data_IF_314162655391
#
_entry.id   IF_314162655391
#
_cell.length_a   1.000
_cell.length_b   1.000
_cell.length_c   1.000
_cell.angle_alpha   90.00
_cell.angle_beta   90.00
_cell.angle_gamma   90.00
#
_symmetry.space_group_name_H-M   'P 1'
#
loop_
_entity.id
_entity.type
_entity.pdbx_description
1 polymer ?
#
# COMPACT_ATOMS: atom_id res chain seq x y z
N UNK A 1 -8.38 24.51 -34.46
CA UNK A 1 -8.58 24.58 -32.64
C UNK A 1 -9.49 23.56 -32.13
N UNK A 2 -9.29 21.97 -31.85
CA UNK A 2 -10.08 21.04 -31.37
C UNK A 2 -10.25 21.59 -29.91
N UNK A 3 -11.64 21.29 -29.72
CA UNK A 3 -12.49 21.93 -28.40
C UNK A 3 -11.97 20.16 -27.89
N UNK A 4 -11.13 19.99 -26.93
CA UNK A 4 -11.18 18.80 -25.70
C UNK A 4 -12.32 18.66 -25.20
N UNK A 5 -12.55 17.25 -25.13
CA UNK A 5 -14.23 17.43 -24.99
C UNK A 5 -13.88 17.42 -23.33
N UNK A 6 -15.57 17.85 -22.30
CA UNK A 6 -15.23 18.26 -21.25
C UNK A 6 -14.98 16.76 -20.61
N UNK A 7 -15.26 15.58 -20.87
CA UNK A 7 -15.06 13.98 -20.23
C UNK A 7 -13.46 14.04 -20.07
N UNK A 8 -12.66 14.46 -21.37
CA UNK A 8 -10.95 14.50 -21.07
C UNK A 8 -11.02 15.20 -20.27
N UNK A 9 -11.58 16.73 -20.11
CA UNK A 9 -11.26 17.32 -18.91
C UNK A 9 -11.19 17.19 -18.03
N UNK A 10 -12.68 16.32 -17.50
CA UNK A 10 -12.64 15.75 -15.95
C UNK A 10 -12.11 14.72 -15.82
N UNK A 11 -11.46 13.61 -16.97
CA UNK A 11 -10.96 12.56 -16.45
C UNK A 11 -9.33 13.27 -16.05
N UNK A 12 -9.17 14.11 -16.70
CA UNK A 12 -7.42 14.96 -16.51
C UNK A 12 -7.50 15.73 -15.06
N UNK A 13 -8.49 15.99 -14.69
CA UNK A 13 -8.98 16.60 -13.77
C UNK A 13 -9.03 15.80 -12.15
N UNK A 14 -9.84 15.03 -12.69
CA UNK A 14 -9.24 13.88 -11.43
C UNK A 14 -7.91 13.04 -11.84
N UNK A 15 -7.33 12.88 -12.61
CA UNK A 15 -6.02 12.33 -12.57
C UNK A 15 -5.10 13.17 -11.65
N UNK A 16 -5.21 14.60 -12.23
CA UNK A 16 -4.36 15.96 -12.24
C UNK A 16 -4.80 16.08 -10.13
N UNK A 17 -5.89 15.74 -9.57
CA UNK A 17 -6.26 15.64 -8.22
C UNK A 17 -5.88 14.58 -7.53
N UNK A 18 -5.61 13.21 -8.52
CA UNK A 18 -4.74 11.93 -7.82
C UNK A 18 -3.36 12.28 -7.60
N UNK A 19 -3.26 13.27 -8.94
CA UNK A 19 -1.47 13.37 -8.66
C UNK A 19 -0.94 14.84 -8.01
N UNK A 20 -1.72 15.61 -7.53
CA UNK A 20 -1.49 16.83 -7.00
C UNK A 20 -1.69 16.83 -5.23
N UNK A 21 -1.90 15.78 -4.59
CA UNK A 21 -2.57 15.58 -3.15
C UNK A 21 -1.72 14.89 -2.76
N UNK A 22 -0.07 14.80 -2.74
CA UNK A 22 0.28 14.27 -1.68
C UNK A 22 -0.27 15.18 -0.14
N UNK A 23 -0.78 14.26 0.62
CA UNK A 23 -1.18 14.10 1.96
C UNK A 23 -0.15 15.04 2.37
N UNK A 24 0.22 15.28 3.39
CA UNK A 24 1.42 15.49 4.47
C UNK A 24 2.32 13.89 4.71
N UNK A 25 1.72 13.38 5.47
CA UNK A 25 2.12 12.21 5.59
C UNK A 25 2.92 11.31 4.78
N UNK A 26 3.33 11.81 3.19
CA UNK A 26 3.38 10.84 2.11
C UNK A 26 4.80 11.78 1.11
N UNK A 27 4.68 13.52 1.65
CA UNK A 27 5.86 14.34 0.89
C UNK A 27 7.39 14.28 1.83
N UNK A 28 8.19 13.05 1.56
CA UNK A 28 9.06 13.03 2.20
C UNK A 28 9.90 14.37 2.12
N UNK A 29 9.76 15.66 1.37
CA UNK A 29 10.43 16.93 0.20
C UNK A 29 9.56 17.64 1.25
N UNK A 30 8.16 17.74 2.36
CA UNK A 30 7.48 18.81 2.52
C UNK A 30 6.96 19.95 1.84
N UNK A 31 7.15 19.69 0.61
CA UNK A 31 6.47 20.98 -0.44
C UNK A 31 5.58 21.47 -0.25
N UNK A 32 4.50 21.12 0.66
CA UNK A 32 3.22 21.62 1.00
C UNK A 32 3.43 22.29 2.04
N UNK A 33 4.40 22.49 2.83
CA UNK A 33 5.12 23.61 3.74
C UNK A 33 5.33 25.24 3.52
N UNK A 34 5.85 24.93 2.03
CA UNK A 34 6.99 26.15 1.24
C UNK A 34 5.51 26.73 0.60
N UNK A 35 4.70 25.71 -0.03
CA UNK A 35 3.65 26.00 -0.87
C UNK A 35 2.80 26.66 -0.20
N UNK A 36 2.10 26.37 1.03
CA UNK A 36 0.72 26.96 1.94
C UNK A 36 1.20 28.20 2.54
N UNK A 37 2.72 27.97 3.38
CA UNK A 37 3.35 28.60 4.33
C UNK A 37 4.73 29.31 3.79
N UNK A 38 5.07 30.38 2.97
CA UNK A 38 5.67 30.48 2.06
C UNK A 38 7.27 30.75 3.80
N UNK A 39 6.59 31.19 4.61
CA UNK A 39 7.52 31.81 5.25
C UNK A 39 8.11 30.83 6.88
N UNK A 40 7.09 29.11 6.37
CA UNK A 40 8.19 28.37 7.13
C UNK A 40 9.36 27.58 5.92
N UNK A 41 9.95 28.28 5.19
CA UNK A 41 11.58 27.63 4.30
C UNK A 41 12.12 27.36 5.14
N UNK A 42 12.30 27.93 5.89
CA UNK A 42 13.65 27.54 6.71
C UNK A 42 13.24 26.45 7.51
N UNK A 43 12.46 26.41 8.59
CA UNK A 43 12.29 24.94 9.21
C UNK A 43 11.67 24.01 8.33
N UNK A 44 11.22 24.29 6.60
CA UNK A 44 11.19 23.17 6.36
C UNK A 44 12.46 22.40 5.71
N UNK A 45 13.59 23.29 4.89
CA UNK A 45 14.96 23.08 4.84
C UNK A 45 15.30 22.39 5.81
N UNK A 46 15.46 22.64 7.52
CA UNK A 46 15.63 21.96 8.27
C UNK A 46 15.41 20.52 8.86
N UNK A 47 14.07 20.60 8.50
CA UNK A 47 13.32 19.30 8.58
C UNK A 47 13.41 18.39 7.55
N UNK A 48 13.54 18.69 6.30
CA UNK A 48 14.22 17.65 5.58
C UNK A 48 15.85 17.60 5.50
N UNK A 49 16.33 18.16 5.61
CA UNK A 49 18.06 17.58 6.66
C UNK A 49 17.62 16.63 7.33
N UNK A 50 16.93 16.67 8.60
CA UNK A 50 16.85 16.16 9.78
C UNK A 50 16.50 14.78 8.79
N UNK A 51 15.30 14.91 8.25
CA UNK A 51 14.39 13.54 8.03
C UNK A 51 15.68 12.71 6.51
N UNK A 52 16.13 13.21 5.95
CA UNK A 52 17.17 12.52 5.14
C UNK A 52 18.51 11.44 6.17
N UNK A 53 18.61 12.04 7.61
CA UNK A 53 19.44 11.09 8.63
C UNK A 53 18.50 10.30 9.04
N UNK A 54 17.17 9.80 8.93
CA UNK A 54 16.04 9.52 9.70
C UNK A 54 16.03 8.01 8.71
N UNK A 55 16.52 6.47 9.67
CA UNK A 55 16.63 5.56 8.45
C UNK A 55 14.98 5.09 8.56
N UNK A 56 14.53 5.05 9.51
CA UNK A 56 12.97 4.28 9.64
C UNK A 56 11.40 5.11 10.27
N UNK A 57 10.31 4.62 10.30
CA UNK A 57 9.32 5.78 10.81
C UNK A 57 9.02 7.03 10.18
N UNK A 58 9.31 7.08 8.84
CA UNK A 58 9.10 8.36 8.35
C UNK A 58 7.69 8.62 8.36
N UNK A 59 6.50 8.01 7.96
CA UNK A 59 5.53 8.20 8.17
C UNK A 59 4.98 8.95 8.95
N UNK A 60 5.63 8.49 9.97
CA UNK A 60 5.60 8.82 11.87
C UNK A 60 6.00 10.31 12.18
N UNK A 61 7.42 10.46 11.52
CA UNK A 61 7.89 12.26 11.28
C UNK A 61 7.45 12.90 10.43
N UNK A 62 6.84 12.35 9.41
CA UNK A 62 5.90 13.69 8.66
C UNK A 62 4.76 14.02 9.37
N UNK A 63 3.76 13.10 9.93
CA UNK A 63 2.58 13.68 10.52
C UNK A 63 2.77 14.15 11.40
N UNK A 64 3.84 14.18 12.27
CA UNK A 64 4.44 14.93 14.28
C UNK A 64 4.59 16.21 13.30
N UNK A 65 5.78 16.41 12.35
CA UNK A 65 5.91 17.87 11.84
C UNK A 65 4.91 18.42 11.23
N UNK A 66 3.56 17.91 10.52
CA UNK A 66 2.51 18.26 10.05
C UNK A 66 1.51 19.08 11.12
N UNK A 67 2.17 18.39 12.29
CA UNK A 67 1.58 18.99 13.42
C UNK A 67 1.96 19.88 14.37
N UNK A 68 3.33 20.03 14.42
CA UNK A 68 4.05 21.25 14.49
C UNK A 68 3.93 22.17 13.49
N UNK A 69 4.13 22.04 12.07
CA UNK A 69 3.81 23.53 11.29
C UNK A 69 3.07 24.08 11.61
N UNK A 70 1.39 22.90 11.31
CA UNK A 70 0.02 23.84 11.13
C UNK A 70 -0.59 24.27 12.30
N UNK A 71 -0.66 23.38 13.61
CA UNK A 71 -1.04 23.12 14.24
C UNK A 71 -0.70 23.92 15.46
N UNK A 72 0.68 24.42 15.70
CA UNK A 72 1.55 24.94 16.63
C UNK A 72 2.28 25.98 16.16
N UNK A 73 3.02 25.88 15.42
CA UNK A 73 3.32 27.23 15.08
C UNK A 73 2.34 27.74 14.50
N UNK A 74 1.85 27.61 13.42
CA UNK A 74 0.62 28.82 12.85
C UNK A 74 -0.32 28.91 13.50
N UNK A 75 -1.02 27.85 13.85
CA UNK A 75 -2.25 27.82 15.12
C UNK A 75 -2.56 28.56 16.48
N UNK A 76 -1.40 28.43 16.57
CA UNK A 76 -0.98 29.55 18.46
C UNK A 76 0.34 30.70 17.55
N UNK A 77 -0.23 31.02 16.47
CA UNK A 77 0.86 32.13 16.44
C UNK A 77 2.13 32.60 16.37
N UNK A 78 2.88 31.66 16.58
CA UNK A 78 4.19 31.40 17.47
C UNK A 78 5.08 31.94 16.57
N UNK A 79 6.42 32.84 17.07
CA UNK A 79 7.49 32.48 16.36
C UNK A 79 7.90 31.66 15.15
N UNK A 80 7.98 32.37 13.89
CA UNK A 80 8.29 31.71 12.79
C UNK A 80 9.77 31.20 12.65
N UNK A 81 10.55 32.48 12.97
CA UNK A 81 12.01 32.16 12.97
C UNK A 81 12.69 31.52 13.78
N UNK A 82 13.60 30.41 13.07
CA UNK A 82 14.07 29.09 14.50
C UNK A 82 14.79 29.79 15.23
N UNK A 83 15.86 31.00 15.18
CA UNK A 83 16.52 31.50 16.18
C UNK A 83 15.50 32.06 17.14
N UNK A 84 14.91 32.87 16.66
CA UNK A 84 13.44 33.50 17.63
C UNK A 84 13.13 32.42 18.47
N UNK A 85 12.41 31.78 18.14
CA UNK A 85 11.79 30.23 18.33
C UNK A 85 12.48 29.71 19.52
N UNK A 86 13.86 29.38 19.34
CA UNK A 86 14.71 28.32 20.38
C UNK A 86 15.05 29.24 21.20
N UNK A 87 15.48 30.41 21.35
CA UNK A 87 15.78 31.76 22.25
C UNK A 87 15.47 31.00 23.74
N UNK A 88 16.01 31.03 24.63
CA UNK A 88 15.74 30.49 26.45
C UNK A 88 14.90 31.55 26.66
N UNK A 89 15.08 32.99 26.06
CA UNK A 89 13.66 34.09 26.73
C UNK A 89 12.35 34.26 25.61
N UNK A 90 12.45 33.13 24.74
CA UNK A 90 10.93 33.30 24.19
C UNK A 90 10.02 31.97 24.72
N UNK A 91 9.26 32.83 25.47
CA UNK A 91 7.73 31.71 26.06
C UNK A 91 6.76 30.98 25.21
N UNK A 92 7.13 29.84 24.99
CA UNK A 92 6.23 28.85 24.51
C UNK A 92 5.34 27.84 25.06
N UNK A 93 4.09 28.04 24.83
CA UNK A 93 3.07 27.28 24.76
C UNK A 93 3.52 25.83 24.82
N UNK A 94 2.85 24.87 25.76
CA UNK A 94 3.54 23.35 25.18
C UNK A 94 2.94 22.86 24.23
N UNK A 95 3.73 21.90 23.49
CA UNK A 95 3.59 21.62 22.26
C UNK A 95 2.40 20.27 22.39
N UNK A 96 2.61 19.62 23.57
CA UNK A 96 1.06 18.78 23.75
C UNK A 96 -0.32 19.49 23.59
N UNK A 97 -0.29 20.77 23.65
CA UNK A 97 -1.96 21.52 23.45
C UNK A 97 -2.33 21.13 21.56
N UNK A 98 -1.02 20.83 20.79
CA UNK A 98 -1.50 21.24 19.94
C UNK A 98 -1.31 19.64 19.39
N UNK A 99 -1.19 18.31 19.74
CA UNK A 99 -1.37 17.26 19.96
C UNK A 99 -2.19 16.39 20.10
N UNK A 100 -3.06 15.37 20.05
CA UNK A 100 -4.40 14.16 20.25
C UNK A 100 -4.24 14.06 21.94
N UNK A 101 -4.83 13.87 22.68
CA UNK A 101 -4.40 13.42 23.94
C UNK A 101 -4.55 12.10 24.02
N UNK A 102 -3.47 11.14 23.35
CA UNK A 102 -3.42 9.45 22.64
C UNK A 102 -1.78 9.46 22.98
N UNK A 103 -1.87 7.90 23.34
CA UNK A 103 -0.42 7.25 22.63
C UNK A 103 0.14 7.69 21.68
N UNK A 104 -0.01 8.06 20.57
CA UNK A 104 0.45 8.84 19.04
C UNK A 104 0.71 10.08 19.90
N UNK A 105 0.23 11.00 20.53
CA UNK A 105 0.11 12.47 20.61
C UNK A 105 1.67 12.26 21.38
N UNK A 106 1.94 11.30 22.21
CA UNK A 106 2.98 11.24 23.04
C UNK A 106 4.83 11.32 22.21
N UNK A 107 4.23 10.07 21.15
CA UNK A 107 4.96 9.82 20.43
C UNK A 107 5.75 11.13 19.14
N UNK A 108 4.49 11.96 18.80
CA UNK A 108 4.58 12.82 18.05
C UNK A 108 5.01 13.84 18.85
N UNK A 109 5.02 14.24 19.91
CA UNK A 109 5.83 15.07 20.58
C UNK A 109 7.29 15.07 20.73
N UNK A 110 7.65 13.39 21.39
CA UNK A 110 9.06 12.90 21.24
C UNK A 110 10.00 13.08 20.27
N UNK A 111 9.24 12.76 18.85
CA UNK A 111 9.65 12.94 17.77
C UNK A 111 10.06 14.70 16.79
N UNK A 112 9.43 15.57 17.73
CA UNK A 112 9.12 17.28 17.36
C UNK A 112 10.57 17.37 18.05
N UNK A 113 10.37 17.01 19.45
CA UNK A 113 11.47 17.28 20.32
C UNK A 113 12.91 16.48 19.92
N UNK A 114 12.60 15.87 19.15
CA UNK A 114 14.30 15.03 18.56
C UNK A 114 14.79 16.01 17.35
N UNK A 115 13.75 16.22 16.73
CA UNK A 115 13.29 17.52 15.49
C UNK A 115 14.37 18.70 15.93
N UNK A 116 13.81 19.49 16.90
CA UNK A 116 14.42 20.61 17.76
C UNK A 116 15.61 20.14 17.93
N UNK A 117 16.05 19.21 18.88
CA UNK A 117 17.19 18.82 18.67
C UNK A 117 18.35 19.08 18.15
N UNK A 118 18.05 18.27 16.83
CA UNK A 118 19.18 18.59 15.75
C UNK A 118 18.89 20.05 15.20
N UNK A 119 17.76 20.83 14.88
CA UNK A 119 18.29 21.67 14.65
C UNK A 119 19.08 22.62 15.97
N UNK A 120 19.41 22.46 17.26
CA UNK A 120 19.96 23.29 18.17
C UNK A 120 21.84 22.71 18.15
N UNK A 121 21.73 21.48 18.09
CA UNK A 121 23.03 20.93 17.81
C UNK A 121 23.56 21.30 15.76
N UNK A 122 22.65 21.61 15.13
CA UNK A 122 23.58 21.76 13.75
C UNK A 122 23.59 22.93 13.80
N UNK A 123 22.61 24.49 14.06
CA UNK A 123 22.73 25.89 14.02
C UNK A 123 22.99 26.69 15.55
N UNK A 124 23.10 25.76 16.64
CA UNK A 124 23.40 26.61 17.90
C UNK A 124 24.14 25.92 18.58
N UNK A 125 24.63 25.26 18.18
CA UNK A 125 25.79 24.64 18.88
C UNK A 125 27.56 25.29 19.16
N UNK A 126 28.27 25.21 20.29
CA UNK A 126 29.63 25.09 20.25
C UNK A 126 30.29 23.94 20.30
N UNK A 127 31.61 23.94 19.96
CA UNK A 127 32.34 22.80 20.60
C UNK A 127 32.83 22.95 21.94
N UNK A 128 32.50 22.45 22.77
CA UNK A 128 32.59 22.18 24.29
C UNK A 128 34.14 21.63 24.93
N UNK A 129 34.09 21.60 26.09
CA UNK A 129 36.11 21.02 26.48
C UNK A 129 36.18 19.83 25.97
N UNK A 130 35.17 18.83 25.35
CA UNK A 130 35.81 17.07 25.43
C UNK A 130 35.59 17.17 23.71
N UNK A 131 35.56 18.53 23.43
CA UNK A 131 35.27 18.09 21.87
C UNK A 131 34.12 17.90 21.18
N UNK A 132 32.97 17.94 21.66
CA UNK A 132 31.99 17.27 21.32
C UNK A 132 31.02 18.86 21.80
N UNK A 133 30.17 18.79 20.62
CA UNK A 133 29.13 20.29 20.59
C UNK A 133 28.34 20.01 21.19
N UNK A 134 28.31 21.41 21.72
CA UNK A 134 27.03 21.62 22.84
C UNK A 134 26.48 22.73 22.67
N UNK A 135 25.00 22.53 23.08
CA UNK A 135 24.24 23.89 22.71
C UNK A 135 24.60 25.25 23.35
N UNK A 136 24.42 26.19 22.75
CA UNK A 136 25.24 28.03 23.10
C UNK A 136 23.80 27.71 24.25
N UNK A 137 24.36 28.81 25.25
CA UNK A 137 23.42 29.09 26.48
C UNK A 137 22.12 29.50 26.64
N UNK A 138 22.17 30.69 25.37
CA UNK A 138 21.14 31.18 24.94
C UNK A 138 19.88 30.52 24.52
N UNK A 139 20.28 29.16 24.23
CA UNK A 139 19.09 28.81 23.41
C UNK A 139 18.81 27.32 24.62
N UNK A 140 17.47 26.68 23.89
CA UNK A 140 17.13 25.78 24.33
C UNK A 140 16.21 24.62 23.72
N UNK A 141 16.40 23.42 24.08
CA UNK A 141 14.57 23.24 23.67
C UNK A 141 13.21 23.21 24.08
N UNK A 142 12.29 24.04 23.62
CA UNK A 142 11.39 24.19 24.77
C UNK A 142 10.28 22.62 24.93
N UNK A 143 10.54 21.86 23.86
CA UNK A 143 9.99 20.69 23.86
C UNK A 143 10.34 19.54 25.13
N UNK A 144 9.63 19.17 26.35
CA UNK A 144 10.22 18.39 26.95
C UNK A 144 9.55 17.07 26.70
N UNK A 145 11.21 16.16 27.26
CA UNK A 145 10.65 14.59 26.81
C UNK A 145 9.31 13.92 27.53
N UNK A 146 8.15 13.55 27.07
CA UNK A 146 7.57 12.84 27.21
C UNK A 146 7.60 11.37 27.51
N UNK A 147 7.02 10.51 28.86
CA UNK A 147 7.01 9.28 29.07
C UNK A 147 5.91 8.44 28.55
N UNK A 148 5.91 7.02 28.20
CA UNK A 148 4.68 6.27 27.78
C UNK A 148 3.87 5.55 29.54
N UNK A 149 4.95 5.76 30.39
CA UNK A 149 5.04 4.85 31.75
C UNK A 149 3.44 5.40 32.33
N UNK A 150 2.63 4.75 33.25
CA UNK A 150 1.58 4.34 33.97
C UNK A 150 0.62 4.62 32.41
N UNK A 151 0.31 4.89 31.00
CA UNK A 151 -0.38 4.64 30.29
C UNK A 151 -1.41 3.09 30.16
N UNK A 152 -2.21 3.08 30.14
CA UNK A 152 -2.65 1.57 30.22
C UNK A 152 -2.42 0.39 28.60
N UNK A 153 -1.41 -0.45 29.22
CA UNK A 153 -1.43 -0.90 27.83
C UNK A 153 -2.23 -1.99 27.75
N UNK A 154 -2.60 -2.34 26.41
CA UNK A 154 -3.26 -3.82 26.29
C UNK A 154 -2.19 -5.07 25.54
N UNK A 155 -2.24 -5.72 26.69
CA UNK A 155 -1.27 -7.32 26.30
C UNK A 155 -2.12 -8.04 25.47
N UNK A 156 -3.75 -7.96 25.35
CA UNK A 156 -3.98 -8.45 24.24
C UNK A 156 -5.19 -8.19 23.13
N UNK A 157 -5.62 -8.29 21.91
CA UNK A 157 -6.74 -7.45 21.46
C UNK A 157 -8.14 -7.52 22.21
N UNK A 158 -8.62 -6.26 22.29
CA UNK A 158 -10.09 -6.33 22.83
C UNK A 158 -11.20 -7.03 21.91
N UNK A 159 -11.16 -7.22 20.62
CA UNK A 159 -11.49 -8.14 19.85
C UNK A 159 -11.59 -9.66 19.35
N UNK A 160 -13.09 -10.21 19.97
CA UNK A 160 -12.92 -11.59 19.57
C UNK A 160 -12.69 -12.43 18.53
N UNK A 161 -12.14 -12.96 18.44
CA UNK A 161 -11.72 -13.78 16.79
C UNK A 161 -12.93 -14.36 16.18
N UNK A 162 -13.03 -14.30 14.93
CA UNK A 162 -14.06 -14.48 14.32
C UNK A 162 -13.91 -16.27 14.51
N UNK A 163 -15.25 -17.02 14.58
CA UNK A 163 -14.99 -18.63 14.38
C UNK A 163 -14.94 -19.11 13.60
N UNK A 164 -13.96 -19.83 13.14
CA UNK A 164 -13.87 -21.32 12.18
C UNK A 164 -14.89 -21.33 11.08
N UNK A 165 -15.71 -21.76 11.69
CA UNK A 165 -17.26 -22.31 10.94
C UNK A 165 -17.78 -20.87 10.18
N UNK A 166 -16.93 -19.94 10.61
CA UNK A 166 -17.83 -18.46 10.52
C UNK A 166 -16.86 -18.33 8.73
N UNK A 167 -15.48 -17.97 9.29
CA UNK A 167 -14.46 -17.65 8.08
C UNK A 167 -14.74 -18.87 6.83
N UNK A 168 -14.84 -20.27 7.07
CA UNK A 168 -15.00 -21.38 6.36
C UNK A 168 -16.67 -21.21 5.39
N UNK A 169 -17.47 -20.53 5.73
CA UNK A 169 -19.30 -20.23 5.15
C UNK A 169 -18.64 -19.15 4.55
N UNK A 170 -17.88 -18.42 4.49
CA UNK A 170 -17.65 -16.92 3.92
C UNK A 170 -16.37 -16.91 2.72
N UNK A 171 -15.60 -18.14 2.97
CA UNK A 171 -14.68 -18.68 1.70
C UNK A 171 -16.07 -19.09 0.78
N UNK A 172 -17.01 -20.44 1.18
CA UNK A 172 -18.14 -21.00 0.16
C UNK A 172 -18.64 -19.82 -0.60
N UNK A 173 -19.00 -18.93 0.39
CA UNK A 173 -20.05 -17.74 -0.02
C UNK A 173 -19.05 -16.88 -1.12
N UNK A 174 -17.85 -16.59 -0.91
CA UNK A 174 -16.90 -16.02 -2.26
C UNK A 174 -16.68 -16.80 -2.99
N UNK A 175 -16.12 -17.96 -2.95
CA UNK A 175 -15.88 -18.93 -3.88
C UNK A 175 -16.61 -19.71 -4.36
N UNK A 176 -17.72 -19.99 -4.55
CA UNK A 176 -18.85 -21.14 -4.83
C UNK A 176 -18.63 -22.07 -5.59
N UNK A 177 -17.80 -21.63 -6.94
CA UNK A 177 -17.25 -22.84 -7.63
C UNK A 177 -15.65 -22.55 -7.94
N UNK A 178 -15.20 -23.53 -8.94
CA UNK A 178 -13.91 -23.19 -9.50
C UNK A 178 -13.74 -22.25 -10.40
N UNK A 179 -14.84 -21.43 -11.36
CA UNK A 179 -14.47 -20.52 -12.21
C UNK A 179 -15.09 -19.26 -11.51
N UNK A 180 -14.75 -18.33 -12.52
CA UNK A 180 -14.94 -16.72 -12.02
C UNK A 180 -16.27 -16.73 -11.98
N UNK A 181 -16.96 -17.10 -13.13
CA UNK A 181 -17.90 -17.15 -13.35
C UNK A 181 -19.19 -17.62 -12.45
N UNK A 182 -18.50 -18.59 -11.82
CA UNK A 182 -19.67 -19.33 -10.63
C UNK A 182 -19.38 -18.30 -9.31
N UNK A 183 -18.84 -16.92 -9.13
CA UNK A 183 -18.48 -15.98 -8.27
C UNK A 183 -19.72 -15.19 -8.39
N UNK A 184 -20.90 -15.42 -8.49
CA UNK A 184 -21.86 -14.35 -8.66
C UNK A 184 -22.36 -13.61 -7.95
N UNK A 185 -21.88 -14.44 -6.47
CA UNK A 185 -22.61 -13.13 -5.21
C UNK A 185 -21.04 -11.77 -5.26
N UNK A 186 -20.18 -12.25 -5.43
CA UNK A 186 -18.78 -10.77 -5.82
C UNK A 186 -19.21 -10.34 -7.20
N UNK A 187 -19.45 -10.63 -7.90
CA UNK A 187 -19.83 -10.13 -9.41
C UNK A 187 -21.25 -9.05 -9.01
N UNK A 188 -22.00 -8.80 -8.10
CA UNK A 188 -22.71 -8.10 -7.43
C UNK A 188 -22.91 -7.12 -6.42
N UNK A 189 -21.39 -7.14 -5.39
CA UNK A 189 -21.28 -7.04 -4.23
C UNK A 189 -21.04 -5.40 -4.34
N UNK A 190 -20.63 -4.85 -5.01
CA UNK A 190 -20.06 -3.91 -4.78
C UNK A 190 -20.57 -2.58 -6.07
N UNK A 191 -21.78 -2.91 -6.67
CA UNK A 191 -22.24 -2.29 -7.44
C UNK A 191 -23.60 -2.37 -7.80
N UNK A 192 -24.10 -2.04 -8.92
CA UNK A 192 -25.80 -2.30 -9.58
C UNK A 192 -25.91 -3.45 -9.88
N UNK A 193 -26.99 -4.49 -10.03
CA UNK A 193 -27.00 -5.63 -10.53
C UNK A 193 -26.69 -5.34 -12.32
N UNK A 194 -26.61 -6.78 -13.15
CA UNK A 194 -26.43 -6.63 -14.45
C UNK A 194 -27.76 -6.40 -15.13
N UNK A 195 -27.82 -5.49 -16.18
CA UNK A 195 -29.19 -4.95 -16.53
C UNK A 195 -29.60 -4.05 -16.28
N UNK A 196 -29.81 -3.11 -14.76
CA UNK A 196 -30.32 -2.36 -14.45
C UNK A 196 -29.13 -0.92 -13.94
N UNK A 197 -30.18 -0.13 -14.00
CA UNK A 197 -29.47 1.47 -13.37
C UNK A 197 -29.48 1.71 -12.26
N UNK A 198 -27.78 2.19 -11.83
CA UNK A 198 -27.62 2.53 -10.24
C UNK A 198 -25.90 2.78 -10.00
N UNK A 199 -25.18 2.99 -8.54
CA UNK A 199 -23.76 3.34 -8.47
C UNK A 199 -22.80 2.26 -9.22
N UNK A 200 -21.70 2.96 -9.62
CA UNK A 200 -21.02 2.15 -10.32
C UNK A 200 -20.26 1.24 -9.41
N UNK A 201 -20.10 0.06 -10.26
CA UNK A 201 -19.35 -0.97 -9.38
C UNK A 201 -17.82 -1.11 -9.54
N UNK A 202 -17.12 -0.85 -9.15
CA UNK A 202 -15.37 -0.50 -9.11
C UNK A 202 -14.45 -1.78 -9.87
N UNK A 203 -15.16 -2.69 -9.43
CA UNK A 203 -14.64 -4.04 -10.38
C UNK A 203 -15.23 -4.59 -11.43
N UNK A 204 -15.28 -3.67 -12.10
CA UNK A 204 -15.72 -3.73 -13.61
C UNK A 204 -15.30 -2.39 -14.11
N UNK A 205 -14.81 -2.85 -15.55
CA UNK A 205 -13.83 -1.95 -16.27
C UNK A 205 -14.51 -2.35 -18.02
N UNK A 206 -14.24 -1.22 -18.55
CA UNK A 206 -14.78 -1.05 -19.82
C UNK A 206 -13.95 -1.86 -20.60
N UNK A 207 -13.88 -2.44 -21.97
CA UNK A 207 -13.31 -3.36 -23.02
C UNK A 207 -13.64 -3.01 -23.90
N UNK A 208 -13.42 -3.42 -24.97
CA UNK A 208 -13.36 -3.43 -26.52
C UNK A 208 -13.89 -4.95 -26.47
N UNK A 209 -14.66 -5.06 -28.08
CA UNK A 209 -15.67 -6.79 -27.84
C UNK A 209 -14.44 -7.77 -28.17
N UNK A 210 -13.29 -7.54 -29.27
CA UNK A 210 -12.08 -8.15 -29.12
C UNK A 210 -11.33 -8.62 -28.29
N UNK A 211 -11.78 -7.96 -26.99
CA UNK A 211 -11.17 -8.67 -25.39
C UNK A 211 -12.09 -9.97 -25.15
N UNK A 212 -12.98 -9.96 -25.62
CA UNK A 212 -14.01 -11.27 -25.21
C UNK A 212 -13.61 -12.33 -25.40
N UNK A 213 -13.59 -13.76 -24.53
CA UNK A 213 -13.03 -14.46 -25.07
C UNK A 213 -14.46 -15.59 -24.75
N UNK A 214 -15.31 -16.12 -25.12
CA UNK A 214 -16.75 -16.90 -25.10
C UNK A 214 -16.06 -18.42 -24.47
N UNK A 215 -14.65 -18.73 -24.80
CA UNK A 215 -14.74 -20.21 -24.41
C UNK A 215 -14.31 -20.32 -22.82
N UNK A 216 -13.20 -18.73 -22.29
CA UNK A 216 -13.05 -19.06 -21.17
C UNK A 216 -14.31 -18.60 -20.43
N UNK A 217 -14.42 -19.21 -19.21
CA UNK A 217 -15.21 -19.57 -18.07
C UNK A 217 -15.24 -18.36 -17.23
N UNK A 218 -13.52 -18.10 -16.81
CA UNK A 218 -13.46 -16.86 -16.04
C UNK A 218 -13.03 -15.32 -17.04
N UNK A 219 -13.23 -15.58 -18.33
CA UNK A 219 -13.79 -14.52 -19.13
C UNK A 219 -15.22 -13.96 -18.34
N UNK A 220 -15.37 -13.31 -17.10
CA UNK A 220 -16.97 -12.63 -16.99
C UNK A 220 -17.35 -11.06 -17.87
N UNK A 221 -18.22 -10.88 -18.42
CA UNK A 221 -18.33 -10.24 -18.98
C UNK A 221 -20.39 -9.12 -18.80
N UNK A 222 -20.62 -8.33 -19.12
CA UNK A 222 -21.48 -7.51 -19.15
C UNK A 222 -21.83 -7.15 -20.25
N UNK A 223 -22.89 -5.97 -20.76
CA UNK A 223 -23.17 -4.88 -21.36
C UNK A 223 -24.03 -4.38 -19.93
N UNK A 224 -23.38 -2.95 -19.61
CA UNK A 224 -24.11 -1.95 -18.95
C UNK A 224 -24.96 -0.92 -19.02
N UNK A 225 -26.12 -0.95 -19.02
CA UNK A 225 -27.04 0.46 -19.88
C UNK A 225 -26.36 1.43 -19.19
N UNK A 226 -26.37 2.47 -19.95
CA UNK A 226 -26.42 4.04 -19.18
C UNK A 226 -27.40 5.15 -19.70
N UNK A 227 -27.99 6.23 -19.01
CA UNK A 227 -28.47 6.92 -19.95
C UNK A 227 -28.43 7.38 -21.19
N UNK A 228 -29.05 7.62 -22.16
CA UNK A 228 -28.81 7.93 -23.62
C UNK A 228 -27.66 9.25 -24.03
N UNK A 229 -27.58 10.19 -23.12
CA UNK A 229 -26.44 11.08 -23.47
C UNK A 229 -25.43 10.71 -23.02
N UNK A 230 -24.66 9.30 -22.19
CA UNK A 230 -23.64 8.75 -21.95
C UNK A 230 -23.36 7.67 -22.03
N UNK A 231 -21.93 7.78 -22.99
CA UNK A 231 -21.51 6.88 -23.68
C UNK A 231 -22.36 5.67 -24.90
N UNK A 232 -23.04 6.53 -25.65
CA UNK A 232 -23.99 5.91 -26.46
C UNK A 232 -24.96 5.27 -26.01
N UNK A 233 -25.20 5.29 -24.89
CA UNK A 233 -26.16 4.53 -24.08
C UNK A 233 -25.61 2.99 -23.36
N UNK A 234 -24.27 2.56 -23.89
CA UNK A 234 -24.02 1.55 -23.43
C UNK A 234 -22.58 1.15 -23.14
N UNK A 235 -21.85 0.13 -22.22
CA UNK A 235 -20.93 -0.15 -22.44
C UNK A 235 -20.39 -1.53 -21.80
N UNK A 236 -19.69 -1.99 -22.85
CA UNK A 236 -19.15 -3.37 -22.67
C UNK A 236 -18.24 -3.38 -21.52
N UNK A 237 -18.30 -4.35 -20.26
CA UNK A 237 -17.13 -4.28 -18.96
C UNK A 237 -16.98 -5.70 -19.00
N UNK A 238 -15.78 -6.08 -18.20
CA UNK A 238 -15.11 -7.00 -17.60
C UNK A 238 -15.16 -6.96 -16.20
N UNK A 239 -15.30 -8.31 -15.69
CA UNK A 239 -15.10 -8.34 -14.65
C UNK A 239 -13.92 -8.40 -13.66
N UNK A 240 -13.72 -7.65 -12.67
CA UNK A 240 -12.04 -8.34 -12.49
C UNK A 240 -12.23 -9.26 -11.00
N UNK A 241 -11.61 -10.26 -10.91
CA UNK A 241 -11.58 -11.15 -9.40
C UNK A 241 -10.58 -10.97 -8.99
N UNK A 242 -9.46 -9.55 -9.04
CA UNK A 242 -8.36 -9.34 -8.21
C UNK A 242 -8.42 -8.97 -6.51
N UNK A 243 -9.63 -8.55 -6.17
CA UNK A 243 -9.58 -7.34 -5.33
C UNK A 243 -11.09 -8.78 -4.30
N UNK A 244 -11.51 -10.10 -4.59
CA UNK A 244 -12.24 -10.86 -4.25
C UNK A 244 -10.84 -11.83 -3.96
N UNK A 245 -10.31 -12.34 -4.92
CA UNK A 245 -9.16 -13.09 -4.43
C UNK A 245 -8.04 -12.65 -3.76
N UNK A 246 -7.75 -11.79 -3.46
CA UNK A 246 -6.75 -10.80 -2.68
C UNK A 246 -7.75 -11.13 -0.89
N UNK A 247 -9.32 -10.67 -0.98
CA UNK A 247 -9.54 -11.11 0.38
C UNK A 247 -9.76 -12.71 0.57
N UNK A 248 -10.01 -13.45 -0.57
CA UNK A 248 -10.38 -15.22 -0.52
C UNK A 248 -9.07 -15.60 0.28
N UNK A 249 -7.29 -15.27 -0.07
CA UNK A 249 -6.64 -15.17 0.70
C UNK A 249 -6.20 -14.52 1.87
N UNK A 250 -6.64 -13.58 2.18
CA UNK A 250 -6.73 -13.38 4.03
C UNK A 250 -7.81 -13.86 4.43
N UNK A 251 -8.88 -14.93 3.82
CA UNK A 251 -9.57 -15.34 4.32
C UNK A 251 -9.00 -16.98 4.82
N UNK A 252 -7.94 -17.09 3.89
CA UNK A 252 -7.23 -18.46 4.53
C UNK A 252 -5.92 -18.45 5.34
N UNK A 253 -5.29 -17.74 4.24
CA UNK A 253 -3.64 -17.20 4.76
C UNK A 253 -3.73 -16.19 5.73
N UNK A 254 -3.03 -16.24 7.11
CA UNK A 254 -2.83 -15.48 8.09
C UNK A 254 -1.88 -14.20 7.58
N UNK A 255 -1.93 -13.62 6.82
CA UNK A 255 -1.27 -12.58 5.86
C UNK A 255 -1.96 -11.36 6.75
N UNK A 256 -0.75 -10.01 6.53
CA UNK A 256 -1.38 -8.79 6.93
C UNK A 256 -1.99 -8.38 5.52
N UNK A 257 -2.76 -7.35 5.39
CA UNK A 257 -3.28 -7.04 4.31
C UNK A 257 -1.99 -6.20 3.52
N UNK A 258 -1.00 -5.48 4.06
CA UNK A 258 0.04 -4.74 3.30
C UNK A 258 0.40 -5.85 2.60
N UNK A 259 1.07 -7.35 3.22
CA UNK A 259 1.58 -8.68 3.13
C UNK A 259 0.92 -9.01 1.50
N UNK A 260 -0.62 -9.44 1.74
CA UNK A 260 -1.22 -9.70 0.52
C UNK A 260 -1.07 -8.66 -1.00
N UNK A 261 -1.40 -7.58 -0.48
CA UNK A 261 -1.17 -6.54 -1.71
C UNK A 261 0.06 -6.63 -2.20
N UNK A 262 1.12 -6.63 -1.84
CA UNK A 262 2.42 -6.47 -2.83
C UNK A 262 3.01 -7.78 -2.84
N UNK A 263 2.48 -9.09 -3.11
CA UNK A 263 2.62 -10.77 -3.71
C UNK A 263 3.30 -10.67 -4.96
N UNK A 264 4.32 -11.07 -5.69
CA UNK A 264 4.49 -11.17 -6.64
C UNK A 264 4.04 -12.21 -7.57
N UNK A 265 3.87 -11.78 -8.61
CA UNK A 265 3.07 -12.84 -9.66
C UNK A 265 4.11 -14.00 -10.16
N UNK A 266 5.00 -13.57 -9.82
CA UNK A 266 6.34 -14.60 -11.11
C UNK A 266 6.39 -14.48 -12.06
N UNK A 267 5.52 -13.79 -12.60
CA UNK A 267 5.63 -13.56 -14.27
C UNK A 267 7.09 -13.37 -15.18
N UNK A 268 8.29 -12.57 -14.00
CA UNK A 268 9.11 -12.62 -15.09
C UNK A 268 10.19 -13.59 -14.09
N UNK A 269 9.89 -14.53 -12.93
CA UNK A 269 10.74 -15.02 -12.46
C UNK A 269 11.77 -16.73 -13.46
N UNK A 270 12.49 -17.13 -13.72
CA UNK A 270 12.90 -18.03 -14.24
C UNK A 270 12.58 -19.42 -14.30
N UNK A 271 11.99 -19.70 -13.77
CA UNK A 271 11.24 -20.68 -13.12
C UNK A 271 9.60 -20.46 -12.77
N UNK A 272 8.59 -21.22 -13.46
CA UNK A 272 7.50 -20.90 -13.63
C UNK A 272 6.58 -22.09 -13.04
N UNK A 273 5.73 -22.10 -11.93
CA UNK A 273 4.97 -23.12 -11.30
C UNK A 273 3.73 -23.01 -12.25
N UNK A 274 3.49 -24.47 -13.00
CA UNK A 274 1.91 -24.33 -13.21
C UNK A 274 1.74 -26.03 -13.17
N UNK A 275 0.57 -25.80 -13.08
CA UNK A 275 -0.64 -27.45 -12.48
C UNK A 275 0.22 -27.79 -11.77
N UNK A 276 0.45 -27.40 -10.82
CA UNK A 276 1.82 -28.26 -9.45
C UNK A 276 3.51 -29.05 -10.38
N UNK A 277 3.62 -28.43 -11.22
CA UNK A 277 4.89 -28.64 -12.23
C UNK A 277 5.74 -27.37 -12.07
N UNK A 278 7.12 -27.40 -12.00
CA UNK A 278 7.87 -26.36 -12.70
C UNK A 278 8.71 -26.46 -13.61
N UNK A 279 8.69 -25.35 -14.81
CA UNK A 279 8.90 -25.79 -16.35
C UNK A 279 9.63 -23.91 -15.92
N UNK A 280 11.30 -24.39 -16.96
CA UNK A 280 11.56 -22.72 -17.77
C UNK A 280 10.62 -21.96 -17.87
N UNK A 281 10.47 -20.51 -17.66
CA UNK A 281 9.83 -19.91 -18.13
C UNK A 281 10.00 -18.98 -19.34
N UNK A 282 9.96 -19.08 -20.46
CA UNK A 282 9.44 -18.67 -21.53
C UNK A 282 9.08 -17.33 -22.17
N UNK A 283 8.92 -16.66 -20.88
CA UNK A 283 7.70 -15.42 -21.00
C UNK A 283 8.91 -14.16 -21.20
N UNK A 284 8.08 -13.19 -22.60
CA UNK A 284 9.19 -11.86 -22.81
C UNK A 284 10.02 -11.52 -21.71
N UNK A 285 9.19 -11.24 -20.95
CA UNK A 285 9.62 -10.85 -19.38
C UNK A 285 10.23 -11.61 -18.54
N UNK A 286 10.68 -12.69 -18.21
CA UNK A 286 11.15 -13.70 -17.76
C UNK A 286 12.93 -13.04 -17.47
N UNK A 287 13.20 -13.13 -16.53
CA UNK A 287 14.46 -12.92 -16.32
C UNK A 287 15.63 -13.74 -15.12
N UNK A 288 16.81 -13.62 -15.08
CA UNK A 288 17.87 -14.29 -14.90
C UNK A 288 17.99 -15.48 -15.37
N UNK A 289 18.78 -16.49 -14.89
CA UNK A 289 19.46 -17.76 -15.83
C UNK A 289 19.07 -19.09 -14.82
N UNK A 290 19.46 -20.37 -15.79
CA UNK A 290 19.46 -21.32 -14.51
C UNK A 290 20.34 -21.12 -13.54
N UNK A 291 21.65 -21.04 -13.42
CA UNK A 291 22.36 -20.31 -12.65
C UNK A 291 22.08 -19.62 -11.73
N UNK A 292 21.47 -18.46 -11.44
CA UNK A 292 21.28 -17.45 -11.20
C UNK A 292 19.77 -17.14 -11.21
N UNK A 293 18.75 -17.84 -10.68
CA UNK A 293 17.60 -17.27 -10.93
C UNK A 293 16.66 -16.56 -9.98
N UNK A 294 16.37 -15.79 -11.16
CA UNK A 294 14.88 -14.60 -10.92
C UNK A 294 14.34 -15.75 -9.78
N UNK A 295 13.62 -15.58 -8.39
CA UNK A 295 12.93 -16.09 -8.03
C UNK A 295 12.20 -14.96 -6.77
N UNK A 296 10.74 -14.06 -7.45
CA UNK A 296 10.38 -13.21 -6.74
C UNK A 296 8.61 -13.61 -6.39
N UNK A 297 8.33 -14.78 -7.25
CA UNK A 297 7.27 -14.98 -6.88
C UNK A 297 6.57 -15.46 -5.79
N UNK A 298 5.18 -15.64 -5.81
CA UNK A 298 4.89 -16.09 -4.66
C UNK A 298 4.88 -17.26 -4.90
N UNK A 299 4.99 -18.30 -5.52
CA UNK A 299 5.59 -19.70 -5.56
C UNK A 299 7.31 -19.78 -5.45
N UNK A 300 7.17 -20.63 -4.53
CA UNK A 300 8.59 -20.54 -4.73
C UNK A 300 9.15 -22.25 -4.83
N UNK A 301 10.09 -22.45 -5.52
CA UNK A 301 10.40 -23.80 -5.82
C UNK A 301 11.85 -24.08 -4.70
N UNK A 302 11.37 -25.28 -3.69
CA UNK A 302 12.26 -25.83 -3.36
C UNK A 302 12.60 -27.02 -3.30
N UNK A 303 13.80 -27.57 -3.33
CA UNK A 303 14.71 -29.16 -3.73
C UNK A 303 15.10 -29.42 -2.49
N UNK A 304 14.18 -30.37 -2.17
CA UNK A 304 15.51 -31.16 -0.81
C UNK A 304 16.58 -31.95 -1.16
N UNK A 305 17.17 -32.59 0.04
CA UNK A 305 18.20 -33.37 -0.09
C UNK A 305 18.11 -34.32 -1.02
N UNK A 306 16.82 -35.22 -1.44
CA UNK A 306 16.65 -36.25 -1.88
C UNK A 306 16.40 -35.60 -3.39
N UNK A 307 16.54 -34.85 -3.95
CA UNK A 307 16.26 -34.16 -5.18
C UNK A 307 14.88 -33.56 -5.69
N UNK A 308 13.87 -33.98 -4.39
CA UNK A 308 12.53 -33.85 -4.85
C UNK A 308 12.02 -32.40 -5.14
N UNK A 309 11.32 -31.86 -5.55
CA UNK A 309 11.00 -30.32 -6.31
C UNK A 309 9.74 -30.51 -5.57
N UNK A 310 9.66 -29.54 -4.51
CA UNK A 310 8.64 -28.77 -3.37
C UNK A 310 8.01 -27.65 -3.54
N UNK A 311 7.26 -27.20 -3.88
CA UNK A 311 5.98 -25.82 -3.80
C UNK A 311 5.94 -25.17 -2.50
N UNK A 312 6.82 -23.86 -1.69
CA UNK A 312 5.87 -23.51 -1.09
C UNK A 312 5.47 -22.17 -1.20
N UNK A 313 4.71 -20.97 -0.57
CA UNK A 313 4.45 -20.02 -0.72
C UNK A 313 5.63 -18.80 -0.27
N UNK A 314 6.06 -18.02 -1.07
CA UNK A 314 6.76 -16.94 -0.73
C UNK A 314 6.32 -15.67 -0.66
N UNK A 315 6.57 -14.98 0.53
CA UNK A 315 5.69 -13.29 0.63
C UNK A 315 7.24 -12.67 0.91
N UNK A 316 7.54 -11.77 0.22
CA UNK A 316 8.48 -10.69 -0.23
C UNK A 316 8.62 -9.94 0.59
N UNK A 317 8.00 -9.34 2.39
CA UNK A 317 8.21 -8.65 3.19
C UNK A 317 7.31 -8.95 4.99
N UNK A 318 8.72 -9.28 5.47
CA UNK A 318 8.40 -9.36 7.04
C UNK A 318 8.43 -8.18 7.76
N UNK A 319 7.85 -7.07 7.76
CA UNK A 319 7.71 -6.02 8.45
C UNK A 319 9.02 -5.66 9.16
N UNK A 320 8.76 -6.29 10.58
CA UNK A 320 10.16 -6.02 11.30
C UNK A 320 11.33 -6.67 11.40
N UNK A 321 11.05 -8.05 10.98
CA UNK A 321 12.29 -8.68 10.93
C UNK A 321 13.18 -8.63 9.28
N UNK A 322 12.29 -7.57 8.49
CA UNK A 322 13.12 -7.10 7.34
C UNK A 322 14.05 -5.95 7.62
N UNK A 323 14.03 -5.14 8.76
CA UNK A 323 14.45 -3.62 9.10
C UNK A 323 16.26 -3.61 9.28
N UNK A 324 16.87 -4.88 9.25
CA UNK A 324 17.89 -5.09 9.63
C UNK A 324 18.49 -6.05 8.02
N UNK A 325 17.65 -6.43 7.59
CA UNK A 325 18.22 -7.64 6.47
C UNK A 325 18.34 -6.70 4.93
N UNK A 326 19.47 -6.65 4.47
CA UNK A 326 19.79 -6.91 2.30
C UNK A 326 18.41 -7.44 1.65
N UNK A 327 18.76 -6.95 0.68
CA UNK A 327 17.67 -7.12 -0.40
C UNK A 327 17.75 -9.20 -0.48
N UNK A 328 18.47 -9.62 -0.67
CA UNK A 328 18.65 -10.92 -0.73
C UNK A 328 17.59 -11.75 0.91
N UNK A 329 17.63 -11.41 2.02
CA UNK A 329 17.82 -11.99 3.04
C UNK A 329 16.41 -11.71 3.40
N UNK A 330 15.10 -10.79 2.84
CA UNK A 330 13.92 -9.66 3.14
C UNK A 330 12.48 -10.87 2.55
N UNK A 331 12.42 -11.37 3.22
CA UNK A 331 10.89 -12.16 2.84
C UNK A 331 11.36 -13.50 3.58
N UNK A 332 10.04 -14.00 3.40
CA UNK A 332 10.08 -15.50 4.68
C UNK A 332 8.70 -16.33 3.41
N UNK A 333 9.43 -17.89 3.52
CA UNK A 333 8.65 -19.04 3.47
C UNK A 333 7.91 -19.44 4.42
N UNK A 334 6.20 -19.59 3.69
CA UNK A 334 5.44 -19.95 4.57
C UNK A 334 5.31 -21.41 3.74
N UNK A 335 5.34 -22.20 4.40
CA UNK A 335 5.06 -23.63 4.16
C UNK A 335 3.19 -23.21 4.71
N UNK A 336 2.93 -24.16 3.21
CA UNK A 336 1.07 -24.51 3.30
C UNK A 336 0.57 -25.21 2.35
N UNK A 337 -0.41 -26.39 2.77
CA UNK A 337 -1.23 -27.55 2.39
C UNK A 337 -1.88 -27.11 1.15
N UNK A 338 -1.21 -28.13 0.16
CA UNK A 338 -1.80 -28.04 -0.96
C UNK A 338 -2.89 -29.25 -1.32
N UNK A 339 -3.85 -27.97 -1.96
CA UNK A 339 -5.03 -28.78 -2.35
C UNK A 339 -6.33 -28.50 -1.32
N UNK A 340 -7.25 -29.60 -1.19
CA UNK A 340 -8.35 -29.27 -0.49
C UNK A 340 -9.53 -29.23 -1.13
N UNK A 341 -10.59 -28.60 -0.48
CA UNK A 341 -11.67 -27.64 -1.39
C UNK A 341 -11.48 -26.64 -2.04
N UNK A 342 -12.01 -26.40 -3.00
CA UNK A 342 -11.63 -25.31 -4.00
C UNK A 342 -12.05 -24.07 -3.23
N UNK A 343 -12.71 -23.77 -2.44
CA UNK A 343 -12.62 -22.28 -1.69
C UNK A 343 -11.34 -21.97 -0.57
N UNK A 344 -10.92 -23.24 -0.36
CA UNK A 344 -9.42 -23.33 0.55
C UNK A 344 -8.62 -23.08 -0.37
N UNK A 345 -7.94 -23.78 -1.39
CA UNK A 345 -7.21 -24.31 -2.17
C UNK A 345 -6.39 -22.76 -2.75
N UNK A 346 -5.75 -22.56 -2.08
CA UNK A 346 -4.68 -21.14 -2.05
C UNK A 346 -4.26 -21.06 -3.24
N UNK A 347 -3.01 -22.17 -3.60
CA UNK A 347 -2.22 -22.43 -4.61
C UNK A 347 -3.12 -22.24 -5.87
N UNK A 348 -4.09 -23.22 -5.85
CA UNK A 348 -5.63 -22.76 -7.46
C UNK A 348 -5.16 -21.32 -7.12
N UNK A 349 -6.02 -20.76 -6.39
CA UNK A 349 -6.36 -19.21 -6.72
C UNK A 349 -5.24 -18.21 -7.12
N UNK A 350 -4.20 -18.43 -6.78
CA UNK A 350 -3.09 -17.62 -6.89
C UNK A 350 -2.68 -17.73 -8.24
N UNK A 351 -2.32 -19.18 -8.49
CA UNK A 351 -2.40 -19.34 -9.92
C UNK A 351 -2.94 -19.01 -11.20
N UNK A 352 -4.34 -19.26 -10.65
CA UNK A 352 -5.62 -18.71 -11.81
C UNK A 352 -5.56 -17.29 -11.60
N UNK A 353 -5.51 -16.68 -10.42
CA UNK A 353 -5.20 -14.85 -10.69
C UNK A 353 -4.33 -14.74 -11.47
N UNK A 354 -2.65 -15.29 -11.63
CA UNK A 354 -1.71 -15.23 -12.41
C UNK A 354 -2.31 -15.05 -13.77
N UNK A 355 -2.47 -16.21 -14.18
CA UNK A 355 -3.01 -16.49 -15.54
C UNK A 355 -4.43 -15.86 -15.54
N UNK A 356 -5.07 -15.27 -14.92
CA UNK A 356 -6.23 -14.06 -15.46
C UNK A 356 -5.39 -13.03 -15.56
N UNK A 357 -4.06 -11.81 -14.80
CA UNK A 357 -3.63 -11.32 -15.11
C UNK A 357 -2.44 -11.39 -16.25
N UNK A 358 -1.78 -12.37 -16.58
CA UNK A 358 -1.59 -12.12 -17.91
C UNK A 358 -2.05 -12.05 -19.45
N UNK A 359 -3.68 -12.83 -19.16
CA UNK A 359 -4.57 -12.85 -20.78
C UNK A 359 -4.89 -11.57 -20.49
N UNK A 360 -5.42 -10.84 -19.31
CA UNK A 360 -6.49 -9.89 -19.19
C UNK A 360 -5.97 -8.70 -18.65
N UNK A 361 -4.96 -8.46 -18.13
CA UNK A 361 -3.95 -7.09 -17.51
C UNK A 361 -2.45 -7.65 -17.48
N UNK A 362 -2.05 -8.08 -19.10
CA UNK A 362 -0.84 -8.05 -18.96
C UNK A 362 0.07 -7.13 -18.57
N UNK A 363 1.57 -7.04 -18.47
CA UNK A 363 2.75 -6.35 -18.12
C UNK A 363 3.59 -6.61 -19.01
N UNK A 364 4.47 -5.24 -19.27
CA UNK A 364 5.67 -5.39 -20.14
C UNK A 364 7.10 -5.49 -19.63
N UNK A 365 6.85 -5.26 -18.34
CA UNK A 365 7.91 -5.03 -17.18
C UNK A 365 7.35 -4.70 -15.46
N UNK A 366 8.59 -5.27 -15.03
CA UNK A 366 8.50 -5.42 -13.52
C UNK A 366 8.48 -3.84 -13.26
N UNK A 367 7.82 -3.49 -11.91
CA UNK A 367 7.50 -1.81 -11.33
C UNK A 367 7.94 -2.14 -10.31
N UNK A 368 8.89 -1.02 -10.24
CA UNK A 368 9.30 -0.28 -9.43
C UNK A 368 8.77 0.03 -8.34
N UNK A 369 8.86 -0.12 -7.31
CA UNK A 369 8.60 0.60 -5.86
C UNK A 369 8.83 2.10 -6.10
N UNK A 370 9.49 2.86 -6.48
CA UNK A 370 10.17 4.07 -6.39
C UNK A 370 8.93 4.85 -7.59
N UNK A 371 7.79 3.76 -8.59
CA UNK A 371 7.09 4.14 -8.85
C UNK A 371 5.97 4.51 -8.62
N UNK A 372 5.90 3.87 -7.16
CA UNK A 372 4.53 3.70 -6.62
C UNK A 372 3.76 4.84 -5.30
N UNK A 373 3.38 5.53 -5.59
CA UNK A 373 2.41 6.64 -4.77
C UNK A 373 2.07 5.68 -3.32
N UNK A 374 1.80 6.92 -2.57
CA UNK A 374 1.69 5.97 -1.51
C UNK A 374 -0.07 5.44 -0.52
N UNK A 375 -0.73 5.92 -2.13
CA UNK A 375 -1.99 4.32 -1.78
C UNK A 375 -1.47 3.43 -2.30
N UNK A 376 -0.57 3.47 -2.74
CA UNK A 376 -0.20 1.72 -2.82
C UNK A 376 0.69 1.00 -2.00
N UNK A 377 1.85 2.05 -1.13
CA UNK A 377 2.48 1.42 0.12
C UNK A 377 2.93 2.88 0.80
N UNK A 378 3.26 2.32 1.82
CA UNK A 378 3.61 3.44 2.95
C UNK A 378 4.87 4.47 2.46
N UNK A 379 5.06 5.44 2.87
CA UNK A 379 6.29 6.48 2.53
C UNK A 379 7.67 5.43 2.71
N UNK A 380 8.69 5.33 2.16
CA UNK A 380 9.93 4.96 2.35
C UNK A 380 10.73 5.68 2.19
N UNK A 381 12.19 5.80 2.65
CA UNK A 381 13.22 6.97 2.30
C UNK A 381 13.90 6.13 1.26
N UNK A 382 14.76 7.12 0.66
CA UNK A 382 15.11 6.46 -0.98
C UNK A 382 16.52 5.24 -0.77
N UNK A 383 16.94 5.35 0.52
CA UNK A 383 17.12 3.91 0.84
C UNK A 383 16.73 2.44 0.81
N UNK A 384 15.61 3.14 1.64
CA UNK A 384 14.76 1.63 1.59
C UNK A 384 13.64 1.26 0.39
N UNK A 385 13.68 2.44 -0.65
CA UNK A 385 12.97 1.62 -1.99
C UNK A 385 14.16 1.45 -3.16
N UNK A 386 15.66 1.87 -2.61
CA UNK A 386 16.92 1.20 -3.49
C UNK A 386 16.99 -0.44 -2.68
N UNK A 387 16.43 -0.95 -2.06
CA UNK A 387 16.53 -2.25 -1.28
C UNK A 387 15.37 -3.22 -2.02
N UNK A 388 14.30 -2.46 -2.68
CA UNK A 388 13.33 -3.36 -2.93
C UNK A 388 13.52 -3.59 -4.28
N UNK A 389 13.11 -4.82 -4.56
CA UNK A 389 13.17 -5.59 -6.13
C UNK A 389 11.82 -5.08 -6.74
N UNK A 390 11.82 -4.28 -7.97
CA UNK A 390 11.39 -4.08 -8.86
C UNK A 390 10.25 -5.86 -9.08
N UNK A 391 9.08 -5.64 -8.91
CA UNK A 391 8.27 -6.81 -8.65
C UNK A 391 7.00 -6.94 -9.82
N UNK A 392 6.46 -7.68 -10.23
CA UNK A 392 5.34 -8.32 -10.62
C UNK A 392 4.21 -8.16 -10.21
N UNK A 393 3.48 -7.07 -9.50
CA UNK A 393 2.15 -7.42 -8.86
C UNK A 393 1.06 -7.94 -9.17
N UNK A 394 1.00 -9.14 -8.49
CA UNK A 394 0.06 -10.29 -8.49
C UNK A 394 -1.38 -9.13 -8.43
N UNK A 395 -1.62 -8.67 -7.59
CA UNK A 395 -2.88 -7.72 -7.13
C UNK A 395 -2.62 -6.75 -7.82
N UNK A 396 -2.86 -6.48 -9.03
CA UNK A 396 -2.65 -5.15 -9.60
C UNK A 396 -4.44 -5.33 -10.05
N UNK A 397 -4.57 -3.98 -10.87
CA UNK A 397 -6.17 -3.30 -10.83
C UNK A 397 -6.24 -3.40 -12.57
N UNK A 398 -7.15 -3.47 -13.33
CA UNK A 398 -7.37 -3.56 -14.81
C UNK A 398 -8.01 -1.89 -14.60
N UNK A 399 -9.13 -1.73 -13.73
CA UNK A 399 -9.69 -0.85 -13.64
C UNK A 399 -8.86 0.70 -13.28
N UNK A 400 -7.82 0.57 -12.97
CA UNK A 400 -6.82 1.84 -12.92
C UNK A 400 -6.94 2.83 -13.86
N UNK A 401 -7.09 4.07 -14.09
CA UNK A 401 -7.44 4.81 -14.91
C UNK A 401 -6.31 5.01 -15.62
N UNK A 402 -5.01 4.95 -15.65
CA UNK A 402 -3.87 4.95 -16.21
C UNK A 402 -3.41 3.69 -16.40
N UNK A 403 -2.14 3.13 -17.96
CA UNK A 403 -1.99 1.87 -17.90
C UNK A 403 -0.60 1.36 -17.24
N UNK A 404 0.16 2.97 -16.33
CA UNK A 404 1.25 2.59 -15.67
C UNK A 404 0.63 1.96 -14.25
N UNK A 405 -0.91 2.53 -13.62
CA UNK A 405 -1.24 2.23 -12.48
C UNK A 405 -1.76 0.91 -12.58
N UNK A 406 -2.29 0.60 -13.18
CA UNK A 406 -2.76 -0.73 -13.84
C UNK A 406 -1.73 -1.97 -13.35
N UNK A 407 -0.37 -1.78 -13.57
CA UNK A 407 0.50 -2.31 -12.88
C UNK A 407 0.71 -2.76 -11.49
N UNK A 408 0.27 -1.58 -10.75
CA UNK A 408 0.21 -1.21 -9.48
C UNK A 408 -0.19 -1.69 -8.46
N UNK A 409 0.44 -2.77 -7.27
CA UNK A 409 -0.49 -3.07 -6.62
C UNK A 409 -1.93 -2.06 -6.04
N UNK A 410 -2.85 -3.44 -5.54
CA UNK A 410 -4.43 -3.28 -4.98
C UNK A 410 -4.23 -1.84 -3.95
N UNK A 411 -5.04 -0.94 -3.26
CA UNK A 411 -5.25 -0.12 -2.71
C UNK A 411 -5.85 -0.70 -1.14
N UNK A 412 -5.10 0.06 -0.24
CA UNK A 412 -5.79 -0.92 1.30
C UNK A 412 -7.32 -0.88 1.44
N UNK A 413 -7.64 0.02 0.80
CA UNK A 413 -9.23 0.57 0.94
C UNK A 413 -9.98 -0.41 0.07
N UNK A 414 -9.88 -0.84 -1.30
CA UNK A 414 -10.07 -1.67 -1.89
C UNK A 414 -10.71 -2.72 -1.06
N UNK A 415 -9.49 -3.74 -0.30
CA UNK A 415 -10.12 -4.65 0.66
C UNK A 415 -11.06 -4.64 1.52
N UNK A 416 -10.81 -3.52 1.89
CA UNK A 416 -11.59 -2.71 3.14
C UNK A 416 -13.15 -3.05 2.84
N UNK A 417 -13.54 -2.36 1.70
CA UNK A 417 -14.83 -2.13 1.01
C UNK A 417 -15.03 -3.52 0.78
N UNK A 418 -14.60 -4.55 0.28
CA UNK A 418 -14.95 -5.49 -0.01
C UNK A 418 -15.16 -6.55 0.96
N UNK A 419 -14.22 -6.68 2.39
CA UNK A 419 -14.93 -6.98 3.26
C UNK A 419 -16.14 -6.85 3.73
N UNK A 420 -16.29 -5.38 4.26
CA UNK A 420 -17.77 -4.77 4.89
C UNK A 420 -19.07 -5.56 4.13
N UNK A 421 -18.95 -5.38 2.57
CA UNK A 421 -19.49 -6.29 2.11
C UNK A 421 -19.86 -7.72 1.83
N UNK A 422 -18.93 -8.86 2.42
CA UNK A 422 -18.81 -10.04 2.55
C UNK A 422 -20.01 -9.96 3.78
N UNK A 423 -19.66 -9.81 5.08
CA UNK A 423 -20.04 -9.33 6.53
C UNK A 423 -21.85 -9.19 6.36
N UNK A 424 -22.29 -8.31 4.89
CA UNK A 424 -23.53 -7.49 5.22
C UNK A 424 -24.46 -8.63 5.33
N UNK A 425 -24.09 -9.63 4.50
CA UNK A 425 -25.44 -11.07 4.89
C UNK A 425 -25.62 -11.77 6.21
N UNK A 426 -24.82 -11.49 6.73
CA UNK A 426 -24.49 -11.81 8.24
C UNK A 426 -24.64 -11.36 9.30
N UNK A 427 -25.12 -10.09 9.17
CA UNK A 427 -25.43 -8.88 10.27
C UNK A 427 -26.88 -8.79 9.77
N UNK A 428 -28.01 -9.57 9.24
CA UNK A 428 -29.37 -9.63 8.59
C UNK A 428 -29.71 -10.92 9.50
N UNK A 429 -29.03 -11.68 10.37
CA UNK A 429 -29.68 -12.39 11.30
C UNK A 429 -29.69 -11.71 13.08
#
# INVERSE_FOLDING_TARGET
>A
MEATSPLIRKRRRKAARLECSLRRDSDATLTWVTELYPQLAEWQMLAVEWLRGEPSGLPQRLQALSYFFERYLVGQSLPLDPTVFLLRTTCLPDFRSAVPNSPWGISANNVVRGFLQFVLMRNFSEIGEGNMPVVTAGYHNPILHLSKKGMPKRDESVHSPLPYGYIDQLRQMLAAGPHFCDWQWAQSALGSKIGHFGAGAPDWFDISEDRIDHEDPDCVWRVRKYSRGYRNGQALQMWSPVRWVALLVKLILPLRTSQVRVLDSGEADTWRYTAGHWGLNRGEISEGSESRPLQQGVFRRTVDRTGDESTVLYINTNKTADISKTRAGKGYLLPWVHGGAVHQNVFYWLEKLRNWQEKYNPILRRTSWAELDRRHIMVKTEIQLADCPDACFLFRLPEYPTARMRNFPLQDQALNTCWFHLQKPLNRV
#
